data_IF_253723069261
#
_entry.id   IF_253723069261
#
_cell.length_a   1.000
_cell.length_b   1.000
_cell.length_c   1.000
_cell.angle_alpha   90.00
_cell.angle_beta   90.00
_cell.angle_gamma   90.00
#
_symmetry.space_group_name_H-M   'P 1'
#
loop_
_entity.id
_entity.type
_entity.pdbx_description
1 polymer ?
#
# COMPACT_ATOMS: atom_id res chain seq x y z
N UNK A 1 -1.52 32.69 -10.53
CA UNK A 1 -0.64 32.18 -10.33
C UNK A 1 -1.19 31.10 -10.33
N UNK A 2 -1.98 29.79 -11.23
CA UNK A 2 -1.89 28.53 -11.11
C UNK A 2 -1.33 27.66 -11.69
N UNK A 3 -0.57 27.21 -10.38
CA UNK A 3 0.80 26.07 -11.36
C UNK A 3 -0.37 24.72 -11.19
N UNK A 4 -0.20 24.00 -12.17
CA UNK A 4 -0.79 22.96 -12.07
C UNK A 4 -0.01 22.11 -11.76
N UNK A 5 -1.01 21.44 -11.12
CA UNK A 5 -1.00 20.05 -9.34
C UNK A 5 -1.49 19.64 -10.19
N UNK A 6 -0.96 18.04 -11.15
CA UNK A 6 -1.11 17.13 -11.69
C UNK A 6 -1.07 16.53 -10.62
N UNK A 7 -2.63 15.88 -10.00
CA UNK A 7 -2.37 14.70 -8.72
C UNK A 7 -2.30 13.55 -9.18
N UNK A 8 -0.79 13.11 -9.21
CA UNK A 8 -0.25 11.84 -9.62
C UNK A 8 -0.39 11.03 -8.35
N UNK A 9 -0.92 10.65 -7.89
CA UNK A 9 -1.49 9.46 -6.86
C UNK A 9 -0.36 8.80 -7.65
N UNK A 10 0.79 8.45 -7.70
CA UNK A 10 1.75 7.45 -8.08
C UNK A 10 1.64 6.30 -7.07
N UNK A 11 1.31 5.10 -7.91
CA UNK A 11 1.16 4.22 -6.87
C UNK A 11 2.88 3.79 -7.13
N UNK A 12 3.66 4.10 -5.48
CA UNK A 12 4.95 4.00 -5.60
C UNK A 12 4.91 2.21 -5.12
N UNK A 13 5.29 2.02 -6.16
CA UNK A 13 5.22 0.00 -6.00
C UNK A 13 6.53 -0.15 -5.43
N UNK A 14 6.95 -0.01 -4.10
CA UNK A 14 8.25 -0.47 -3.27
C UNK A 14 8.49 -1.87 -4.04
N UNK A 15 9.47 -1.76 -5.12
CA UNK A 15 10.10 -2.71 -5.81
C UNK A 15 10.33 -4.02 -4.54
N UNK A 16 9.51 -5.21 -4.55
CA UNK A 16 9.37 -5.81 -3.68
C UNK A 16 10.79 -6.98 -4.02
N UNK A 17 11.29 -6.44 -4.72
CA UNK A 17 12.92 -7.29 -4.95
C UNK A 17 13.94 -7.64 -3.95
N UNK A 18 13.71 -6.69 -3.38
CA UNK A 18 14.68 -6.15 -1.94
C UNK A 18 14.11 -6.87 -0.70
N UNK A 19 12.81 -7.08 -0.84
CA UNK A 19 12.36 -7.88 0.59
C UNK A 19 12.39 -9.50 0.21
N UNK A 20 12.36 -9.91 -0.72
CA UNK A 20 12.33 -11.25 -1.01
C UNK A 20 13.70 -11.99 0.07
N UNK A 21 14.90 -11.43 0.33
CA UNK A 21 15.73 -11.89 0.80
C UNK A 21 15.77 -11.59 2.46
N UNK A 22 14.94 -10.80 2.81
CA UNK A 22 14.70 -10.34 4.05
C UNK A 22 13.19 -10.42 4.94
N UNK A 23 12.71 -10.82 5.62
CA UNK A 23 11.56 -10.88 6.22
C UNK A 23 11.26 -9.22 6.28
N UNK A 24 10.19 -9.32 5.45
CA UNK A 24 9.21 -8.18 5.31
C UNK A 24 8.47 -7.57 6.90
N UNK A 25 9.31 -6.14 7.47
CA UNK A 25 9.13 -6.12 8.80
C UNK A 25 8.56 -4.87 8.03
N UNK A 26 7.50 -4.48 9.77
CA UNK A 26 6.97 -3.09 8.94
C UNK A 26 8.20 -1.76 9.28
N UNK A 27 9.40 -1.98 9.68
CA UNK A 27 10.69 -1.44 9.40
C UNK A 27 11.39 -1.24 8.35
N UNK A 28 11.21 -2.25 7.31
CA UNK A 28 12.10 -2.26 6.33
C UNK A 28 10.85 -1.60 5.36
N UNK A 29 9.38 -2.09 5.87
CA UNK A 29 8.36 -1.11 4.48
C UNK A 29 8.78 0.27 4.57
N UNK A 30 8.81 0.59 5.69
CA UNK A 30 9.30 2.53 5.91
C UNK A 30 10.02 2.57 5.50
N UNK A 31 11.52 2.07 5.49
CA UNK A 31 12.47 2.78 4.89
C UNK A 31 12.50 2.51 3.30
N UNK A 32 12.05 1.50 2.82
CA UNK A 32 11.28 1.22 1.43
C UNK A 32 10.49 3.00 0.91
N UNK A 33 9.59 2.64 1.57
CA UNK A 33 8.52 4.37 1.51
C UNK A 33 9.40 5.51 1.66
N UNK A 34 10.08 5.72 2.47
CA UNK A 34 11.09 6.70 2.79
C UNK A 34 12.49 6.86 1.28
N UNK A 35 13.02 5.40 0.73
CA UNK A 35 14.01 5.59 -0.19
C UNK A 35 12.64 6.33 -1.50
N UNK A 36 11.59 5.42 -1.72
CA UNK A 36 10.97 6.02 -2.78
C UNK A 36 10.53 7.57 -2.99
N UNK A 37 9.96 8.05 -1.85
CA UNK A 37 9.91 9.53 -1.13
C UNK A 37 10.87 10.07 -1.70
N UNK A 38 12.46 10.47 -1.54
CA UNK A 38 13.20 10.83 -1.51
C UNK A 38 13.14 10.80 -3.37
N UNK A 39 13.11 9.61 -3.53
CA UNK A 39 13.57 8.98 -5.12
C UNK A 39 12.65 10.43 -6.19
N UNK A 40 10.93 10.31 -5.39
CA UNK A 40 10.02 11.33 -6.17
C UNK A 40 10.54 12.97 -5.54
N UNK A 41 10.75 13.58 -4.98
CA UNK A 41 11.75 14.42 -4.34
C UNK A 41 12.35 15.15 -5.01
N UNK A 42 13.59 14.43 -5.06
CA UNK A 42 15.15 14.72 -5.15
C UNK A 42 14.80 13.99 -6.87
N UNK A 43 14.81 12.68 -7.47
CA UNK A 43 14.80 12.88 -8.40
C UNK A 43 13.85 12.69 -9.67
N UNK A 44 12.52 13.19 -9.41
CA UNK A 44 11.71 13.06 -9.86
C UNK A 44 11.05 14.57 -10.29
N UNK A 45 11.43 15.36 -9.14
CA UNK A 45 10.87 16.38 -8.93
C UNK A 45 9.51 16.90 -8.96
N UNK A 46 9.17 16.03 -8.43
CA UNK A 46 7.42 15.81 -7.82
C UNK A 46 7.12 16.06 -6.40
N UNK A 47 5.87 16.66 -5.79
CA UNK A 47 5.74 16.87 -5.11
C UNK A 47 4.84 15.46 -4.35
N UNK A 48 5.18 14.09 -3.78
CA UNK A 48 4.26 13.56 -2.77
C UNK A 48 2.96 13.84 -1.29
N UNK A 49 2.03 13.85 -2.15
CA UNK A 49 0.58 14.68 -1.56
C UNK A 49 0.44 13.34 -0.37
N UNK A 50 0.62 11.97 -0.86
CA UNK A 50 -0.06 10.52 -0.29
C UNK A 50 0.62 9.18 -1.16
N UNK A 51 0.58 8.18 -0.08
CA UNK A 51 0.98 7.03 -0.67
C UNK A 51 -0.42 6.01 -0.44
N UNK A 52 -0.49 4.77 -1.24
CA UNK A 52 -1.42 3.62 -0.85
C UNK A 52 -0.45 2.58 -1.41
N UNK A 53 -1.12 1.82 -0.01
CA UNK A 53 -0.17 0.33 -0.29
C UNK A 53 -1.43 -0.48 0.55
N UNK A 54 -1.03 -2.03 0.42
CA UNK A 54 -1.80 -3.00 1.02
C UNK A 54 -1.79 -3.04 2.46
N UNK A 55 -2.62 -3.43 3.36
CA UNK A 55 -2.69 -3.27 4.92
C UNK A 55 -2.39 -4.83 5.47
N UNK A 56 -1.41 -4.98 5.01
CA UNK A 56 -1.02 -6.49 6.04
C UNK A 56 -0.19 -6.12 6.93
N UNK A 57 -0.12 -6.74 8.43
CA UNK A 57 0.13 -6.20 9.45
C UNK A 57 1.17 -5.81 9.84
N UNK A 58 2.57 -5.92 8.36
CA UNK A 58 3.67 -5.29 8.69
C UNK A 58 3.57 -4.16 7.92
N UNK A 59 2.80 -3.91 6.49
CA UNK A 59 2.81 -2.99 6.02
C UNK A 59 2.47 -1.37 7.12
N UNK A 60 0.87 -2.21 7.40
CA UNK A 60 0.26 -1.23 8.34
C UNK A 60 1.13 -0.39 9.87
N UNK A 61 2.01 -1.32 9.85
CA UNK A 61 3.14 -0.95 10.87
C UNK A 61 4.07 0.37 9.94
N UNK A 62 4.27 0.06 8.34
CA UNK A 62 5.03 1.08 7.71
C UNK A 62 4.53 2.05 7.62
N UNK A 63 3.27 1.90 7.33
CA UNK A 63 2.66 3.14 7.01
C UNK A 63 2.25 4.33 8.42
N UNK A 64 2.23 3.21 9.32
CA UNK A 64 1.92 4.66 10.74
C UNK A 64 3.25 4.88 11.27
N UNK A 65 4.73 4.40 10.82
CA UNK A 65 5.86 5.08 10.88
C UNK A 65 6.03 6.41 10.49
N UNK A 66 5.62 6.21 8.59
CA UNK A 66 5.41 7.06 7.70
C UNK A 66 4.76 8.19 8.10
N UNK A 67 3.70 7.77 8.67
CA UNK A 67 2.83 9.15 8.94
C UNK A 67 3.36 10.13 10.52
N UNK A 68 3.97 9.45 11.03
CA UNK A 68 4.60 9.82 11.98
C UNK A 68 5.68 10.57 11.78
N UNK A 69 6.14 10.43 10.95
CA UNK A 69 7.27 11.36 10.04
C UNK A 69 7.06 12.47 9.37
N UNK A 70 5.72 12.37 8.37
CA UNK A 70 4.93 13.06 7.33
C UNK A 70 3.37 13.36 7.99
N UNK A 71 3.02 13.45 8.75
CA UNK A 71 1.79 13.43 9.24
C UNK A 71 0.88 14.53 8.43
N UNK A 72 1.41 15.12 7.49
CA UNK A 72 0.33 15.90 6.47
C UNK A 72 0.28 15.13 5.22
N UNK A 73 1.00 13.51 5.44
CA UNK A 73 0.18 12.68 3.94
C UNK A 73 -0.39 12.40 4.44
N UNK A 74 -1.59 11.94 3.04
CA UNK A 74 -2.71 10.91 3.07
C UNK A 74 -2.01 9.71 2.67
N UNK A 75 -1.94 8.89 3.89
CA UNK A 75 -1.53 7.42 3.56
C UNK A 75 -3.32 6.31 3.93
N UNK A 76 -3.13 5.49 2.59
CA UNK A 76 -4.82 4.73 2.54
C UNK A 76 -4.43 3.33 2.32
N UNK A 77 -5.36 2.67 2.60
CA UNK A 77 -4.79 1.02 2.37
C UNK A 77 -5.81 0.82 0.85
N UNK A 78 -5.00 -0.07 0.30
CA UNK A 78 -5.50 -0.33 -0.66
C UNK A 78 -6.92 -1.18 -0.70
N UNK A 79 -8.13 -0.78 -1.81
CA UNK A 79 -9.56 -0.95 -1.88
C UNK A 79 -9.66 -2.29 -2.23
N UNK A 80 -9.00 -2.58 -3.08
CA UNK A 80 -8.95 -4.08 -3.88
C UNK A 80 -8.75 -5.02 -3.15
N UNK A 81 -7.42 -5.17 -2.34
CA UNK A 81 -7.30 -6.32 -1.32
C UNK A 81 -8.48 -6.02 -0.43
N UNK A 82 -8.40 -4.87 0.12
CA UNK A 82 -9.80 -4.99 1.27
C UNK A 82 -10.88 -5.86 0.83
N UNK A 83 -11.48 -6.01 0.01
CA UNK A 83 -12.57 -6.15 -0.61
C UNK A 83 -12.55 -7.75 -0.82
N UNK A 84 -11.42 -7.70 -1.44
CA UNK A 84 -10.56 -9.46 -1.79
C UNK A 84 -10.72 -10.53 -0.47
N UNK A 85 -10.30 -9.71 1.12
CA UNK A 85 -10.19 -10.57 2.17
C UNK A 85 -11.42 -10.16 2.44
N UNK A 86 -12.39 -9.24 2.67
CA UNK A 86 -14.24 -9.51 2.77
C UNK A 86 -14.47 -10.45 2.54
N UNK A 87 -14.85 -10.63 1.06
CA UNK A 87 -15.10 -12.10 0.15
C UNK A 87 -14.39 -13.02 0.77
N UNK A 88 -13.20 -13.18 0.55
CA UNK A 88 -12.25 -14.56 1.56
C UNK A 88 -12.76 -14.69 2.25
N UNK A 89 -13.29 -14.02 3.63
CA UNK A 89 -13.57 -14.21 4.90
C UNK A 89 -15.21 -14.44 4.85
N UNK A 90 -16.26 -13.87 4.14
CA UNK A 90 -17.40 -14.32 3.66
C UNK A 90 -17.88 -15.53 3.25
N UNK A 91 -16.85 -16.16 2.28
CA UNK A 91 -16.99 -17.45 1.69
C UNK A 91 -16.80 -18.65 2.71
N UNK A 92 -15.12 -18.41 3.26
CA UNK A 92 -15.15 -19.19 4.67
C UNK A 92 -16.47 -19.27 5.84
N UNK A 93 -17.10 -17.92 6.01
CA UNK A 93 -18.42 -18.24 6.58
C UNK A 93 -19.39 -18.90 6.22
N UNK A 94 -19.76 -19.26 5.05
CA UNK A 94 -20.72 -19.36 3.94
C UNK A 94 -20.55 -20.52 2.80
N UNK A 95 -20.76 -21.74 3.77
CA UNK A 95 -20.43 -22.89 3.07
C UNK A 95 -20.91 -23.12 1.57
N UNK A 96 -22.13 -22.83 1.61
CA UNK A 96 -23.12 -22.77 0.02
C UNK A 96 -22.40 -21.72 -0.74
N UNK A 97 -22.00 -21.24 -0.30
CA UNK A 97 -21.55 -19.71 -1.14
C UNK A 97 -20.48 -20.04 -1.50
N UNK A 98 -19.21 -20.52 -1.08
CA UNK A 98 -17.79 -21.28 -0.80
C UNK A 98 -18.10 -22.27 -2.17
N UNK A 99 -19.01 -23.36 -2.00
CA UNK A 99 -19.19 -24.41 -2.84
C UNK A 99 -19.45 -24.14 -4.48
N UNK A 100 -20.21 -22.94 -4.48
CA UNK A 100 -20.78 -22.36 -5.71
C UNK A 100 -19.05 -21.29 -6.51
N UNK A 101 -18.68 -20.96 -5.40
CA UNK A 101 -17.29 -20.13 -6.09
C UNK A 101 -16.15 -21.35 -6.62
N UNK A 102 -16.40 -22.69 -6.17
CA UNK A 102 -15.30 -23.36 -6.43
C UNK A 102 -15.74 -23.97 -7.18
N UNK A 103 -16.81 -24.40 -7.81
CA UNK A 103 -17.52 -24.43 -8.75
C UNK A 103 -17.53 -23.84 -9.96
N UNK A 104 -17.24 -22.57 -10.14
CA UNK A 104 -16.94 -21.78 -10.81
C UNK A 104 -16.05 -21.14 -11.61
N UNK A 105 -14.63 -21.89 -11.03
CA UNK A 105 -13.26 -21.98 -11.91
C UNK A 105 -12.84 -23.29 -12.07
#
# INVERSE_FOLDING_TARGET
MFTNTQMIMNQASCKVDEAATRAMTGQLVFELMEKEYHYIKDVLLLTMIGACGDAGGDEKRGHLLFLQKYPWMLVMDYWSHQINLILGNYYKANGDISAVVDNAN
#
